data_IF_372023327306
#
_entry.id   IF_372023327306
#
_cell.length_a   1.000
_cell.length_b   1.000
_cell.length_c   1.000
_cell.angle_alpha   90.00
_cell.angle_beta   90.00
_cell.angle_gamma   90.00
#
_symmetry.space_group_name_H-M   'P 1'
#
loop_
_entity.id
_entity.type
_entity.pdbx_description
1 polymer ?
#
# COMPACT_ATOMS: atom_id res chain seq x y z
N UNK A 1 -38.77 23.29 2.90
CA UNK A 1 -38.05 22.68 3.57
C UNK A 1 -37.77 20.97 3.08
N UNK A 2 -36.68 20.76 2.45
CA UNK A 2 -36.47 19.57 1.59
C UNK A 2 -35.67 18.65 2.30
N UNK A 3 -35.51 17.35 2.49
CA UNK A 3 -34.68 16.87 3.52
C UNK A 3 -32.97 16.59 2.54
N UNK A 4 -32.02 16.91 3.26
CA UNK A 4 -30.49 16.81 2.53
C UNK A 4 -30.65 15.31 3.22
N UNK A 5 -30.52 14.72 1.76
CA UNK A 5 -30.38 13.32 1.91
C UNK A 5 -28.45 13.37 1.37
N UNK A 6 -27.97 12.48 2.49
CA UNK A 6 -27.26 11.62 2.27
C UNK A 6 -25.95 11.99 0.99
N UNK A 7 -24.87 12.31 1.68
CA UNK A 7 -23.87 12.45 0.58
C UNK A 7 -23.22 10.89 1.07
N UNK A 8 -23.32 10.49 1.90
CA UNK A 8 -22.47 9.60 2.68
C UNK A 8 -22.38 8.28 1.50
N UNK A 9 -23.87 8.21 0.83
CA UNK A 9 -23.96 7.06 0.02
C UNK A 9 -22.94 7.00 -1.03
N UNK A 10 -22.27 8.43 -1.66
CA UNK A 10 -21.70 8.03 -2.55
C UNK A 10 -20.68 7.92 -3.11
N UNK A 11 -20.04 8.03 -1.71
CA UNK A 11 -18.27 7.38 -1.73
C UNK A 11 -18.17 6.23 -1.23
N UNK A 12 -19.24 5.22 -0.55
CA UNK A 12 -18.85 3.68 -0.39
C UNK A 12 -19.31 2.92 -1.81
N UNK A 13 -20.41 3.85 -3.02
CA UNK A 13 -21.02 3.53 -3.88
C UNK A 13 -19.37 3.43 -5.00
N UNK A 14 -18.45 4.42 -4.96
CA UNK A 14 -17.61 4.16 -5.59
C UNK A 14 -15.95 3.49 -5.49
N UNK A 15 -15.88 3.07 -4.08
CA UNK A 15 -14.68 2.52 -3.58
C UNK A 15 -14.97 0.91 -3.94
N UNK A 16 -16.09 0.72 -3.68
CA UNK A 16 -16.96 -0.52 -4.08
C UNK A 16 -16.56 -0.56 -5.79
N UNK A 17 -17.32 0.46 -6.39
CA UNK A 17 -16.79 0.20 -7.51
C UNK A 17 -16.16 0.08 -8.05
N UNK A 18 -14.79 0.25 -7.61
CA UNK A 18 -13.23 0.34 -8.29
C UNK A 18 -12.80 -1.49 -8.63
N UNK A 19 -13.03 -1.85 -6.94
CA UNK A 19 -12.96 -3.45 -6.72
C UNK A 19 -13.76 -3.89 -7.34
N UNK A 20 -15.11 -3.73 -7.77
CA UNK A 20 -15.96 -4.63 -9.19
C UNK A 20 -16.10 -4.38 -10.17
N UNK A 21 -15.39 -3.20 -11.03
CA UNK A 21 -14.72 -2.71 -12.01
C UNK A 21 -13.61 -3.95 -12.54
N UNK A 22 -12.87 -4.02 -11.48
CA UNK A 22 -11.65 -5.19 -11.83
C UNK A 22 -11.86 -6.60 -11.98
N UNK A 23 -13.68 -6.78 -11.36
CA UNK A 23 -14.08 -8.17 -11.32
C UNK A 23 -15.22 -8.62 -13.03
N UNK A 24 -15.42 -7.86 -13.51
CA UNK A 24 -15.89 -7.95 -14.93
C UNK A 24 -15.29 -7.88 -16.45
N UNK A 25 -14.40 -8.29 -15.87
CA UNK A 25 -13.47 -9.24 -17.67
C UNK A 25 -13.43 -10.55 -17.48
N UNK A 26 -13.96 -11.25 -17.12
CA UNK A 26 -13.84 -13.21 -17.09
C UNK A 26 -14.74 -13.35 -18.32
N UNK A 27 -13.76 -13.72 -19.52
CA UNK A 27 -14.70 -15.04 -20.51
C UNK A 27 -13.33 -16.02 -20.73
N UNK A 28 -13.94 -16.85 -20.37
CA UNK A 28 -12.88 -17.96 -20.36
C UNK A 28 -12.17 -18.11 -21.89
N UNK A 29 -10.81 -18.45 -21.95
CA UNK A 29 -10.36 -19.03 -23.08
C UNK A 29 -9.25 -20.07 -22.39
N UNK A 30 -9.60 -21.23 -22.10
CA UNK A 30 -8.30 -22.43 -21.92
C UNK A 30 -7.14 -22.30 -22.59
N UNK A 31 -5.82 -21.68 -21.92
CA UNK A 31 -4.56 -21.83 -22.48
C UNK A 31 -4.37 -22.19 -21.33
N UNK A 32 -3.31 -23.52 -22.13
CA UNK A 32 -2.44 -24.23 -21.48
C UNK A 32 -1.85 -23.95 -20.45
N UNK A 33 -1.92 -24.26 -19.16
CA UNK A 33 -0.55 -23.37 -17.81
C UNK A 33 0.60 -24.29 -18.19
N UNK A 34 1.16 -22.83 -18.09
CA UNK A 34 2.90 -22.54 -17.99
C UNK A 34 3.38 -23.41 -16.52
N UNK A 35 4.73 -23.16 -16.57
CA UNK A 35 5.03 -24.07 -15.63
C UNK A 35 5.05 -23.09 -14.27
N UNK A 36 4.85 -23.70 -13.01
CA UNK A 36 4.66 -23.61 -11.50
C UNK A 36 5.50 -22.29 -11.17
N UNK A 37 6.67 -22.07 -11.74
CA UNK A 37 7.26 -21.29 -11.30
C UNK A 37 7.61 -19.90 -11.78
N UNK A 38 6.72 -19.11 -12.18
CA UNK A 38 5.77 -17.72 -12.32
C UNK A 38 4.85 -17.38 -11.44
N UNK A 39 4.10 -18.13 -10.73
CA UNK A 39 2.92 -17.54 -10.19
C UNK A 39 3.56 -16.83 -9.09
N UNK A 40 2.95 -15.87 -8.64
CA UNK A 40 2.98 -15.23 -7.10
C UNK A 40 2.40 -15.77 -5.71
N UNK A 41 2.91 -15.93 -5.17
CA UNK A 41 2.74 -15.99 -3.76
C UNK A 41 1.78 -15.72 -3.50
N UNK A 42 0.56 -17.02 -2.72
CA UNK A 42 -0.88 -16.64 -2.06
C UNK A 42 -0.46 -16.07 -1.14
N UNK A 43 -1.64 -14.65 -1.07
CA UNK A 43 -1.62 -14.00 0.10
C UNK A 43 -3.28 -13.91 0.48
N UNK A 44 -3.20 -13.70 1.93
CA UNK A 44 -4.87 -12.85 2.28
C UNK A 44 -5.30 -11.99 1.18
N UNK A 45 -6.95 -11.60 1.26
CA UNK A 45 -7.66 -10.27 0.72
C UNK A 45 -7.06 -9.27 1.45
N UNK A 46 -6.65 -9.03 2.86
CA UNK A 46 -6.37 -8.43 3.91
C UNK A 46 -5.24 -8.75 4.20
N UNK A 47 -4.23 -8.00 4.19
CA UNK A 47 -2.79 -8.65 4.43
C UNK A 47 -2.43 -7.03 4.91
N UNK A 48 -0.76 -7.13 5.13
CA UNK A 48 0.15 -6.17 5.88
C UNK A 48 -0.09 -4.88 4.66
N UNK A 49 0.46 -3.76 4.58
CA UNK A 49 0.13 -3.03 3.67
C UNK A 49 -1.28 -2.21 3.01
N UNK A 50 -2.24 -3.04 2.77
CA UNK A 50 -3.61 -2.85 2.65
C UNK A 50 -4.58 -2.13 3.71
N UNK A 51 -5.21 -0.88 2.86
CA UNK A 51 -5.65 -0.04 3.32
C UNK A 51 -6.63 -0.50 3.75
N UNK A 52 -7.37 -0.15 5.51
CA UNK A 52 -8.59 -0.61 5.99
C UNK A 52 -9.79 -0.60 5.81
N UNK A 53 -10.51 -1.19 5.48
CA UNK A 53 -12.07 -1.10 4.92
C UNK A 53 -13.05 0.01 5.41
N UNK A 54 -13.47 0.69 5.35
CA UNK A 54 -14.38 1.83 5.56
C UNK A 54 -15.45 1.21 6.58
N UNK A 55 -15.42 2.16 7.44
CA UNK A 55 -17.11 1.53 7.67
C UNK A 55 -17.45 2.97 9.01
N UNK A 56 -18.91 3.00 9.18
CA UNK A 56 -19.68 3.42 10.01
C UNK A 56 -20.27 2.63 11.06
N UNK A 57 -20.20 3.20 12.70
CA UNK A 57 -21.49 2.73 13.65
C UNK A 57 -21.26 3.92 14.94
N UNK A 58 -22.12 3.46 15.71
CA UNK A 58 -21.87 3.83 16.54
C UNK A 58 -21.20 3.90 17.95
N UNK A 59 -20.69 4.85 18.81
CA UNK A 59 -20.03 3.72 20.59
C UNK A 59 -21.24 4.24 21.62
N UNK A 60 -20.53 3.68 22.24
CA UNK A 60 -21.27 3.13 23.69
C UNK A 60 -22.27 4.92 24.26
N UNK A 61 -21.72 5.58 23.74
CA UNK A 61 -22.29 6.83 24.03
C UNK A 61 -23.49 7.53 23.05
N UNK A 62 -23.80 6.48 21.75
CA UNK A 62 -24.55 6.98 20.67
C UNK A 62 -24.18 7.51 19.94
N UNK A 63 -23.02 8.32 19.83
CA UNK A 63 -22.33 9.36 18.87
C UNK A 63 -22.12 8.22 17.96
N UNK A 64 -22.25 8.79 16.66
CA UNK A 64 -21.22 8.33 15.09
C UNK A 64 -19.79 8.36 15.31
N UNK A 65 -19.31 7.38 15.06
CA UNK A 65 -18.05 6.76 14.49
C UNK A 65 -18.04 6.53 12.95
N UNK A 66 -17.07 7.54 12.66
CA UNK A 66 -16.79 7.82 10.86
C UNK A 66 -15.44 6.93 10.89
N UNK A 67 -14.75 5.46 10.79
CA UNK A 67 -13.35 5.29 11.00
C UNK A 67 -12.72 6.05 10.07
N UNK A 68 -12.61 6.51 8.94
CA UNK A 68 -11.94 7.15 8.44
C UNK A 68 -11.10 8.86 8.96
N UNK A 69 -12.52 9.44 9.49
CA UNK A 69 -11.90 10.75 10.09
C UNK A 69 -11.76 10.72 11.53
N UNK A 70 -12.42 9.50 12.39
CA UNK A 70 -12.03 9.78 13.62
C UNK A 70 -11.02 8.96 13.70
N UNK A 71 -10.02 8.31 13.11
CA UNK A 71 -8.48 8.23 13.44
C UNK A 71 -7.68 9.14 12.38
N UNK A 72 -7.07 9.80 13.32
CA UNK A 72 -6.19 10.81 12.58
C UNK A 72 -4.93 10.87 12.88
N UNK A 73 -3.96 10.21 12.03
CA UNK A 73 -2.25 10.44 12.35
C UNK A 73 -1.43 9.87 13.38
N UNK A 74 -2.18 8.86 14.50
CA UNK A 74 -1.54 8.02 15.32
C UNK A 74 -2.07 6.82 14.75
N UNK A 75 -0.73 5.71 15.38
CA UNK A 75 -1.06 3.95 15.52
C UNK A 75 -2.55 3.35 15.59
N UNK A 76 -3.43 2.82 15.00
CA UNK A 76 -4.62 2.85 15.49
C UNK A 76 -4.71 1.05 15.77
N UNK A 77 -5.53 0.53 17.05
CA UNK A 77 -5.89 -0.80 17.34
C UNK A 77 -7.38 -1.00 17.32
N UNK A 78 -7.30 -1.69 15.82
CA UNK A 78 -9.04 -2.13 16.51
C UNK A 78 -8.67 -3.41 16.81
N UNK A 79 -9.84 -3.30 18.32
CA UNK A 79 -9.99 -4.47 18.64
C UNK A 79 -11.69 -5.19 18.48
N UNK A 80 -11.90 -6.48 18.04
CA UNK A 80 -13.11 -6.80 17.92
C UNK A 80 -13.40 -8.22 19.23
N UNK A 81 -14.29 -8.04 19.68
CA UNK A 81 -14.72 -8.50 20.93
C UNK A 81 -15.15 -10.06 20.78
N UNK A 82 -15.91 -9.78 19.41
CA UNK A 82 -16.56 -11.26 18.92
C UNK A 82 -17.71 -11.54 20.22
N UNK A 83 -17.59 -12.80 20.21
CA UNK A 83 -18.29 -13.52 21.54
C UNK A 83 -18.20 -13.31 22.88
N UNK A 84 -16.87 -12.40 23.31
CA UNK A 84 -16.30 -12.52 24.23
C UNK A 84 -16.64 -11.38 25.37
N UNK A 85 -17.13 -10.85 26.63
CA UNK A 85 -17.13 -9.96 27.31
C UNK A 85 -15.80 -9.48 27.50
N UNK A 86 -15.83 -7.74 27.54
CA UNK A 86 -14.63 -6.99 27.79
C UNK A 86 -14.13 -7.67 29.60
N UNK A 87 -14.96 -7.60 29.76
CA UNK A 87 -14.19 -8.41 31.49
C UNK A 87 -14.12 -9.63 31.36
N UNK A 88 -14.14 -10.28 30.67
CA UNK A 88 -13.96 -11.84 30.32
C UNK A 88 -12.45 -11.85 29.84
N UNK A 89 -12.25 -11.07 28.64
CA UNK A 89 -10.59 -10.99 27.91
C UNK A 89 -9.94 -10.07 28.66
N UNK A 90 -10.20 -9.29 29.70
CA UNK A 90 -9.37 -8.83 30.99
C UNK A 90 -8.94 -9.63 32.21
N UNK A 91 -9.97 -10.70 32.48
CA UNK A 91 -9.82 -11.45 32.97
C UNK A 91 -8.67 -12.67 32.70
N UNK A 92 -8.45 -13.09 30.76
CA UNK A 92 -7.83 -13.62 30.34
C UNK A 92 -6.07 -13.10 29.89
N UNK A 93 -6.20 -11.93 30.64
CA UNK A 93 -4.63 -11.59 30.30
C UNK A 93 -4.73 -10.76 29.70
N UNK A 94 -5.76 -9.89 28.47
CA UNK A 94 -5.90 -8.74 28.31
C UNK A 94 -5.57 -7.68 28.85
N UNK A 95 -4.92 -6.77 28.98
CA UNK A 95 -4.05 -5.66 29.36
C UNK A 95 -4.71 -4.63 28.51
N UNK A 96 -5.74 -4.01 28.86
CA UNK A 96 -6.33 -2.37 28.22
C UNK A 96 -5.38 -1.08 27.83
N UNK A 97 -4.18 -1.78 28.92
CA UNK A 97 -2.87 -0.23 28.70
C UNK A 97 -2.14 -0.52 27.83
N UNK A 98 -1.76 -1.77 27.57
CA UNK A 98 -0.78 -1.93 26.22
C UNK A 98 -1.52 -2.52 25.19
N UNK A 99 -2.76 -2.06 24.96
CA UNK A 99 -3.27 -1.54 23.53
C UNK A 99 -2.70 -0.38 23.71
N UNK A 100 -3.26 0.89 23.99
CA UNK A 100 -2.84 2.45 24.37
C UNK A 100 -1.38 2.75 24.26
N UNK A 101 -0.14 1.82 24.18
CA UNK A 101 0.66 1.96 24.46
C UNK A 101 1.61 2.45 23.19
N UNK A 102 2.87 3.43 23.04
CA UNK A 102 3.26 4.18 22.07
C UNK A 102 2.27 5.59 21.39
N UNK A 103 1.09 5.83 22.52
CA UNK A 103 0.19 7.05 22.05
C UNK A 103 -0.80 6.15 20.48
N UNK A 104 -0.59 4.86 20.86
CA UNK A 104 -2.01 4.73 20.17
C UNK A 104 -3.16 4.73 20.21
N UNK A 105 -4.18 4.96 19.26
CA UNK A 105 -6.23 5.07 19.22
C UNK A 105 -6.54 3.63 19.45
N UNK A 106 -7.08 3.24 20.50
CA UNK A 106 -8.03 1.90 20.78
C UNK A 106 -9.22 2.32 20.46
N UNK A 107 -10.12 1.32 19.52
CA UNK A 107 -11.21 1.31 19.09
C UNK A 107 -11.87 -0.04 19.28
N UNK A 108 -12.16 -0.27 19.77
CA UNK A 108 -13.39 -1.84 20.83
C UNK A 108 -14.90 -1.74 20.12
N UNK A 109 -14.32 -3.15 19.28
CA UNK A 109 -16.29 -3.25 18.48
C UNK A 109 -16.82 -4.50 19.52
N UNK A 110 -17.91 -4.50 20.08
CA UNK A 110 -18.48 -5.56 20.80
C UNK A 110 -19.90 -5.53 20.12
N UNK A 111 -20.21 -6.91 19.75
CA UNK A 111 -21.45 -7.58 19.06
C UNK A 111 -22.83 -6.92 20.22
N UNK A 112 -23.91 -6.17 19.08
CA UNK A 112 -24.97 -5.64 19.60
C UNK A 112 -24.93 -4.27 19.49
N UNK A 113 -26.18 -4.17 20.04
CA UNK A 113 -26.56 -2.49 19.95
C UNK A 113 -25.70 -1.36 20.85
N UNK A 114 -26.06 -0.36 20.68
CA UNK A 114 -24.97 0.62 21.99
C UNK A 114 -25.29 0.93 23.45
N UNK A 115 -26.35 0.20 23.60
CA UNK A 115 -26.72 -0.57 25.16
C UNK A 115 -25.93 -1.34 25.53
N UNK A 116 -25.98 -2.10 25.13
CA UNK A 116 -24.97 -3.70 25.22
C UNK A 116 -23.41 -2.78 25.07
N UNK A 117 -22.98 -2.14 23.92
CA UNK A 117 -21.84 -1.29 24.15
C UNK A 117 -21.04 -0.53 25.41
N UNK A 118 -22.49 0.25 25.96
CA UNK A 118 -21.84 0.74 27.02
C UNK A 118 -22.30 -0.23 28.48
N UNK A 119 -23.04 -1.27 28.09
CA UNK A 119 -23.20 -1.89 29.70
C UNK A 119 -22.06 -3.07 29.77
N UNK A 120 -21.40 -2.88 28.53
CA UNK A 120 -20.00 -3.91 28.33
C UNK A 120 -18.78 -2.82 28.91
N UNK A 121 -18.97 -1.42 28.31
CA UNK A 121 -18.21 -0.61 28.83
C UNK A 121 -18.07 -0.51 30.20
N UNK A 122 -19.00 -0.23 30.78
CA UNK A 122 -19.38 0.28 31.93
C UNK A 122 -18.84 -1.10 33.30
N UNK A 123 -19.31 -2.46 32.80
CA UNK A 123 -18.98 -3.35 33.71
C UNK A 123 -17.74 -4.04 34.00
N UNK A 124 -17.10 -3.82 32.58
CA UNK A 124 -15.28 -3.82 32.68
C UNK A 124 -14.55 -2.93 32.83
N UNK A 125 -15.14 -1.62 33.52
CA UNK A 125 -14.05 0.01 33.38
C UNK A 125 -13.20 0.18 32.12
N UNK A 126 -13.67 -0.35 30.89
CA UNK A 126 -12.95 -0.08 29.53
C UNK A 126 -12.21 1.09 29.01
N UNK A 127 -11.42 1.39 29.53
CA UNK A 127 -10.63 2.79 29.62
C UNK A 127 -10.79 3.71 28.02
N UNK A 128 -11.31 2.66 27.10
CA UNK A 128 -11.01 2.77 25.46
C UNK A 128 -12.15 3.08 24.94
N UNK A 129 -12.55 3.94 23.82
CA UNK A 129 -13.50 3.74 22.97
C UNK A 129 -14.46 2.11 22.83
N UNK A 130 -15.58 2.13 23.12
CA UNK A 130 -16.74 0.78 22.78
C UNK A 130 -17.75 1.34 21.78
N UNK A 131 -17.67 0.86 20.85
CA UNK A 131 -18.24 0.94 19.82
C UNK A 131 -19.57 -0.57 19.26
N UNK A 132 -20.53 0.00 19.11
CA UNK A 132 -21.60 -0.99 18.42
C UNK A 132 -21.68 -1.75 17.35
N UNK A 133 -21.54 -2.93 17.08
CA UNK A 133 -21.78 -4.00 15.99
C UNK A 133 -23.05 -5.22 15.81
N UNK A 134 -24.26 -3.75 15.29
CA UNK A 134 -25.21 -4.87 15.03
C UNK A 134 -24.92 -5.89 14.45
N UNK A 135 -25.20 -7.35 14.78
CA UNK A 135 -25.29 -8.65 13.53
C UNK A 135 -23.75 -8.50 13.41
N UNK A 136 -23.15 -8.07 14.12
CA UNK A 136 -21.30 -8.44 14.00
C UNK A 136 -20.78 -8.36 12.63
N UNK A 137 -21.55 -7.28 11.74
CA UNK A 137 -21.30 -7.26 10.12
C UNK A 137 -19.96 -6.84 10.04
N UNK A 138 -19.34 -5.54 10.68
CA UNK A 138 -18.30 -4.90 10.50
C UNK A 138 -17.14 -6.25 10.80
N UNK A 139 -17.31 -7.09 12.44
CA UNK A 139 -16.63 -8.08 12.86
C UNK A 139 -16.31 -9.32 11.71
N UNK A 140 -17.63 -10.12 10.90
CA UNK A 140 -17.66 -10.65 9.92
C UNK A 140 -16.91 -10.28 8.56
N UNK A 141 -17.01 -9.08 8.59
CA UNK A 141 -16.46 -8.69 7.03
C UNK A 141 -15.08 -8.68 7.52
N UNK A 142 -14.14 -7.92 8.66
CA UNK A 142 -13.10 -7.43 8.78
C UNK A 142 -12.29 -9.62 8.70
N UNK A 143 -12.96 -10.33 9.48
CA UNK A 143 -12.76 -11.79 9.54
C UNK A 143 -12.84 -12.79 8.11
N UNK A 144 -13.62 -12.21 7.11
CA UNK A 144 -13.99 -12.54 5.62
C UNK A 144 -12.92 -12.25 5.01
N UNK A 145 -12.09 -10.94 5.48
CA UNK A 145 -10.62 -10.43 4.67
C UNK A 145 -9.49 -11.02 5.17
N UNK A 146 -9.47 -10.91 6.30
CA UNK A 146 -8.31 -11.16 6.81
C UNK A 146 -7.67 -12.78 7.31
N UNK A 147 -9.05 -13.69 6.76
CA UNK A 147 -9.13 -15.34 7.55
C UNK A 147 -8.97 -15.50 8.81
N UNK A 148 -9.16 -14.08 9.97
CA UNK A 148 -8.74 -13.99 11.45
C UNK A 148 -9.86 -13.88 11.77
N UNK A 149 -10.55 -15.09 12.58
CA UNK A 149 -11.83 -14.82 13.51
C UNK A 149 -11.45 -14.29 14.68
N UNK A 150 -12.17 -13.61 14.77
CA UNK A 150 -12.91 -12.80 16.74
C UNK A 150 -12.98 -13.57 17.93
N UNK A 151 -12.68 -13.38 18.73
CA UNK A 151 -11.45 -12.08 18.69
C UNK A 151 -10.61 -11.85 18.47
N UNK A 152 -10.08 -10.22 17.56
CA UNK A 152 -8.67 -10.44 17.50
C UNK A 152 -8.54 -9.17 17.28
N UNK A 153 -7.25 -8.73 17.09
CA UNK A 153 -6.73 -7.25 17.18
C UNK A 153 -6.03 -6.72 15.82
N UNK A 154 -5.99 -5.83 15.36
CA UNK A 154 -5.38 -5.40 14.18
C UNK A 154 -4.55 -3.96 14.58
N UNK A 155 -3.75 -3.78 14.05
CA UNK A 155 -2.96 -2.91 13.90
C UNK A 155 -2.44 -1.91 12.84
N UNK A 156 -3.02 -1.09 13.07
CA UNK A 156 -2.53 -0.27 11.42
C UNK A 156 -1.58 0.80 11.88
N UNK A 157 -0.99 1.50 10.73
CA UNK A 157 -0.02 2.38 10.97
C UNK A 157 -1.04 4.17 11.10
N UNK A 158 -0.20 5.29 10.91
CA UNK A 158 -1.09 6.12 10.84
C UNK A 158 -1.85 6.64 9.83
N UNK A 159 -1.78 6.08 8.80
CA UNK A 159 -1.96 5.87 7.50
C UNK A 159 -3.59 5.04 7.08
N UNK A 160 -3.89 4.47 8.27
CA UNK A 160 -5.10 3.76 8.48
C UNK A 160 -4.95 2.46 7.33
N UNK A 161 -3.36 2.07 7.31
CA UNK A 161 -2.70 0.49 6.26
C UNK A 161 -3.12 -0.34 7.71
N UNK A 162 -3.03 -1.76 7.49
CA UNK A 162 -2.61 -2.78 8.58
C UNK A 162 -1.31 -2.99 8.36
N UNK A 163 -0.80 -3.01 9.55
CA UNK A 163 0.75 -3.94 10.22
C UNK A 163 0.38 -4.96 10.20
N UNK A 164 -0.24 -5.64 11.24
CA UNK A 164 -0.28 -7.49 11.04
C UNK A 164 -2.04 -7.49 11.87
N UNK A 165 -2.58 -8.55 12.21
CA UNK A 165 -3.36 -9.02 12.30
C UNK A 165 -3.03 -10.13 13.68
N UNK A 166 -4.04 -10.66 14.15
CA UNK A 166 -3.56 -11.55 15.63
C UNK A 166 -4.76 -11.82 16.03
N UNK A 167 -5.54 -12.96 16.20
CA UNK A 167 -6.42 -14.04 16.90
C UNK A 167 -6.46 -14.05 17.85
N UNK A 168 -7.28 -13.63 18.99
CA UNK A 168 -7.02 -14.06 20.35
C UNK A 168 -7.56 -15.01 20.90
N UNK A 169 -8.28 -16.32 20.24
CA UNK A 169 -8.95 -17.66 20.27
C UNK A 169 -7.97 -18.55 22.00
N UNK A 170 -6.54 -18.19 21.72
CA UNK A 170 -6.15 -18.88 22.37
C UNK A 170 -5.62 -18.32 24.12
N UNK A 171 -6.20 -16.60 24.18
CA UNK A 171 -5.97 -15.97 25.07
C UNK A 171 -4.74 -14.82 24.49
N UNK A 172 -4.60 -13.84 25.22
CA UNK A 172 -3.69 -12.80 25.29
C UNK A 172 -2.56 -13.14 25.20
N UNK A 173 -1.68 -14.57 25.98
CA UNK A 173 0.12 -14.68 25.96
C UNK A 173 0.46 -14.40 24.81
N UNK A 174 1.67 -13.26 25.09
CA UNK A 174 2.18 -12.40 24.37
C UNK A 174 2.07 -11.76 23.80
N UNK A 175 0.86 -11.51 23.77
CA UNK A 175 0.09 -10.21 23.30
C UNK A 175 1.14 -8.63 23.22
N UNK A 176 2.00 -8.31 24.08
CA UNK A 176 2.48 -7.06 24.36
C UNK A 176 3.53 -7.42 23.81
N UNK A 177 4.46 -7.79 23.88
CA UNK A 177 5.71 -8.33 23.03
C UNK A 177 4.99 -7.89 21.64
N UNK A 178 4.15 -8.33 20.64
CA UNK A 178 3.65 -8.47 19.51
C UNK A 178 3.19 -7.08 19.06
N UNK A 179 2.03 -6.83 19.95
CA UNK A 179 1.75 -5.39 20.15
C UNK A 179 3.09 -4.25 20.00
N UNK A 180 3.94 -4.67 20.42
CA UNK A 180 5.20 -3.56 20.76
C UNK A 180 6.03 -3.69 19.67
N UNK A 181 6.11 -4.65 19.13
CA UNK A 181 6.88 -5.16 17.29
C UNK A 181 6.14 -4.19 16.30
N UNK A 182 4.74 -4.71 16.26
CA UNK A 182 3.93 -3.99 15.44
C UNK A 182 3.63 -2.65 15.40
N UNK A 183 3.80 -2.07 16.69
CA UNK A 183 3.66 -0.71 16.80
C UNK A 183 5.23 0.39 16.20
N UNK A 184 5.78 -0.91 16.65
CA UNK A 184 7.69 0.03 16.39
C UNK A 184 7.27 0.00 14.87
N UNK A 185 6.87 -0.92 14.04
CA UNK A 185 6.91 -0.88 12.48
C UNK A 185 6.08 0.36 12.13
N UNK A 186 5.00 0.95 13.25
CA UNK A 186 3.95 1.61 12.03
C UNK A 186 4.61 3.09 12.85
N UNK A 187 5.55 3.22 13.68
CA UNK A 187 5.99 4.56 13.90
C UNK A 187 6.80 4.96 12.85
N UNK A 188 6.78 6.17 12.27
CA UNK A 188 7.79 6.58 11.26
C UNK A 188 9.30 6.63 11.19
N UNK A 189 9.30 6.47 13.00
CA UNK A 189 10.47 7.00 13.21
C UNK A 189 11.65 8.07 13.43
N UNK A 190 11.14 8.99 13.31
CA UNK A 190 11.37 10.46 12.95
C UNK A 190 11.13 11.31 14.29
N UNK A 191 12.05 12.56 14.40
CA UNK A 191 11.23 13.60 15.13
C UNK A 191 10.89 14.51 14.32
N UNK A 192 10.18 15.12 14.91
CA UNK A 192 9.75 16.66 14.42
C UNK A 192 10.70 17.50 13.74
N UNK A 193 10.69 17.35 12.88
CA UNK A 193 11.48 18.67 11.53
C UNK A 193 10.47 19.72 11.15
N UNK A 194 11.31 20.78 10.83
CA UNK A 194 10.82 21.71 9.76
C UNK A 194 11.25 21.51 8.35
N UNK A 195 10.57 21.63 6.95
CA UNK A 195 10.70 20.93 6.07
C UNK A 195 10.59 22.23 5.12
N UNK A 196 11.65 22.77 4.56
CA UNK A 196 11.37 24.17 3.98
C UNK A 196 11.03 23.64 2.23
N UNK A 197 11.75 22.47 1.71
CA UNK A 197 11.99 22.03 0.57
C UNK A 197 11.93 20.93 0.43
N UNK A 198 11.24 20.42 -0.62
CA UNK A 198 11.15 19.19 -0.68
C UNK A 198 10.70 18.37 -2.11
N UNK A 199 11.13 17.81 -2.90
CA UNK A 199 10.32 16.91 -3.96
C UNK A 199 8.94 16.94 -3.89
N UNK A 200 8.03 17.08 -4.69
CA UNK A 200 6.33 16.54 -4.90
C UNK A 200 6.22 15.22 -4.76
N UNK A 201 7.06 14.15 -4.49
CA UNK A 201 7.13 13.10 -4.66
C UNK A 201 6.63 12.39 -3.32
N UNK A 202 5.41 11.07 -3.89
CA UNK A 202 4.21 10.41 -3.05
C UNK A 202 5.99 9.27 -2.74
N UNK A 203 5.89 9.12 -1.12
CA UNK A 203 6.32 7.78 -0.92
C UNK A 203 5.17 7.24 -0.03
N UNK A 204 5.21 5.67 -0.99
CA UNK A 204 3.80 4.56 -0.77
C UNK A 204 4.51 3.40 -0.14
N UNK A 205 4.77 3.27 1.55
CA UNK A 205 5.49 1.96 2.01
C UNK A 205 4.77 1.07 1.98
N UNK A 206 5.09 -0.48 1.94
CA UNK A 206 4.54 -1.46 2.26
C UNK A 206 3.46 -1.71 0.45
N UNK A 207 3.77 -0.79 -0.60
CA UNK A 207 2.94 -1.39 -1.89
C UNK A 207 3.45 -2.76 -2.13
N UNK A 208 4.17 -3.32 -1.74
CA UNK A 208 4.24 -4.88 -2.39
C UNK A 208 4.98 -5.32 -1.22
N UNK A 209 4.33 -7.12 -0.60
CA UNK A 209 5.36 -7.52 0.12
C UNK A 209 6.71 -7.99 -0.30
N UNK A 210 7.49 -8.97 0.59
CA UNK A 210 8.73 -9.06 0.49
C UNK A 210 8.81 -9.96 -0.79
N UNK A 211 7.93 -11.01 -0.69
CA UNK A 211 7.76 -12.32 -1.58
C UNK A 211 7.32 -11.89 -2.85
N UNK A 212 6.22 -11.04 -3.49
CA UNK A 212 5.95 -10.21 -4.50
C UNK A 212 7.23 -9.82 -4.72
N UNK A 213 8.30 -9.00 -4.44
CA UNK A 213 9.86 -8.47 -4.54
C UNK A 213 10.45 -9.48 -5.28
N UNK A 214 10.62 -10.41 -4.05
CA UNK A 214 11.49 -11.61 -4.61
C UNK A 214 11.21 -12.42 -6.04
N UNK A 215 9.54 -12.37 -5.82
CA UNK A 215 8.64 -12.99 -7.40
C UNK A 215 9.30 -12.29 -8.61
N UNK A 216 9.15 -10.91 -8.32
CA UNK A 216 9.12 -10.36 -9.44
C UNK A 216 10.83 -10.44 -10.07
N UNK A 217 11.87 -10.13 -8.85
CA UNK A 217 13.00 -10.48 -9.52
C UNK A 217 13.40 -11.72 -10.14
N UNK A 218 12.82 -12.29 -9.35
CA UNK A 218 12.60 -13.94 -10.47
C UNK A 218 12.31 -13.60 -11.48
N UNK A 219 11.18 -13.41 -11.68
CA UNK A 219 10.94 -13.25 -13.56
C UNK A 219 11.86 -12.49 -14.29
N UNK A 220 12.63 -11.74 -13.46
CA UNK A 220 13.57 -10.65 -14.14
C UNK A 220 15.28 -11.81 -14.57
N UNK A 221 15.33 -12.91 -13.61
CA UNK A 221 16.33 -13.38 -13.72
C UNK A 221 16.01 -15.07 -14.82
N UNK A 222 14.72 -14.75 -15.17
CA UNK A 222 14.51 -16.10 -15.77
C UNK A 222 13.25 -15.72 -17.32
N UNK A 223 13.63 -14.64 -17.71
CA UNK A 223 13.05 -13.84 -18.42
C UNK A 223 14.54 -13.51 -19.56
N UNK A 224 13.58 -13.10 -20.37
CA UNK A 224 14.49 -12.10 -21.61
C UNK A 224 14.63 -10.50 -21.28
N UNK A 225 15.92 -10.48 -21.57
CA UNK A 225 16.02 -9.28 -21.07
C UNK A 225 16.92 -8.33 -21.97
N UNK A 226 16.62 -6.75 -22.07
CA UNK A 226 17.02 -6.36 -23.06
C UNK A 226 17.36 -5.18 -22.89
N UNK A 227 18.47 -4.39 -23.39
CA UNK A 227 19.36 -3.15 -22.42
C UNK A 227 18.47 -2.45 -22.88
N UNK A 228 18.47 -1.76 -21.67
CA UNK A 228 17.47 -0.36 -21.31
C UNK A 228 17.40 0.82 -22.17
N UNK A 229 16.30 1.19 -23.21
CA UNK A 229 16.21 2.02 -24.11
C UNK A 229 15.97 3.23 -23.98
N UNK A 230 15.65 4.38 -23.90
CA UNK A 230 15.67 5.47 -23.95
C UNK A 230 14.73 6.39 -25.33
N UNK A 231 13.60 7.03 -24.65
CA UNK A 231 13.06 7.62 -26.06
C UNK A 231 13.79 8.74 -26.34
N UNK A 232 14.39 8.97 -27.67
CA UNK A 232 15.01 10.17 -28.48
C UNK A 232 13.89 10.55 -29.02
N UNK A 233 13.82 11.89 -28.75
CA UNK A 233 12.92 12.69 -30.13
C UNK A 233 13.64 13.55 -30.81
N UNK A 234 13.03 13.38 -32.14
CA UNK A 234 13.41 14.06 -33.02
C UNK A 234 12.00 14.88 -33.64
N UNK A 235 12.34 15.81 -34.25
CA UNK A 235 11.51 16.41 -34.79
C UNK A 235 10.79 15.94 -36.00
N UNK A 236 11.29 15.00 -36.74
CA UNK A 236 10.92 13.86 -37.47
C UNK A 236 10.55 12.29 -37.76
N UNK A 237 10.29 12.32 -36.01
CA UNK A 237 9.86 10.57 -35.66
C UNK A 237 10.54 10.17 -34.75
N UNK A 238 9.85 10.30 -33.52
CA UNK A 238 10.95 9.73 -32.69
C UNK A 238 10.98 7.97 -32.58
N UNK A 239 12.01 7.66 -31.55
CA UNK A 239 12.16 6.07 -31.46
C UNK A 239 12.85 6.19 -30.22
N UNK A 240 13.14 4.47 -29.94
CA UNK A 240 13.33 4.46 -28.35
C UNK A 240 14.97 3.82 -28.99
N UNK A 241 15.77 3.73 -28.31
CA UNK A 241 17.51 3.45 -28.54
C UNK A 241 17.92 3.54 -27.41
N UNK A 242 19.24 2.27 -27.59
CA UNK A 242 20.20 2.29 -26.46
C UNK A 242 20.78 3.45 -25.98
N UNK A 243 21.21 4.30 -25.24
CA UNK A 243 22.52 4.91 -25.47
C UNK A 243 23.34 4.94 -23.82
N UNK A 244 23.87 4.04 -23.84
CA UNK A 244 24.86 3.59 -22.57
C UNK A 244 25.52 4.85 -22.43
N UNK A 245 25.64 6.23 -22.35
CA UNK A 245 26.09 7.07 -21.94
C UNK A 245 24.95 8.46 -21.18
N UNK A 246 23.77 7.58 -21.63
CA UNK A 246 22.74 8.25 -20.72
C UNK A 246 22.09 7.49 -19.68
N UNK A 247 21.56 6.32 -20.17
CA UNK A 247 21.09 4.50 -19.15
C UNK A 247 21.90 3.71 -19.57
N UNK A 248 22.33 3.04 -17.87
CA UNK A 248 22.51 1.70 -17.83
C UNK A 248 21.80 1.10 -16.92
N UNK A 249 21.15 0.34 -17.31
CA UNK A 249 20.05 -0.99 -17.23
C UNK A 249 19.82 -1.75 -17.98
N UNK A 250 19.29 -3.35 -17.11
CA UNK A 250 18.95 -4.24 -17.94
C UNK A 250 17.01 -4.04 -17.52
N UNK A 251 16.59 -4.36 -18.79
CA UNK A 251 14.99 -4.44 -18.60
C UNK A 251 14.16 -5.43 -18.93
N UNK A 252 13.66 -6.51 -17.74
CA UNK A 252 12.27 -7.15 -18.00
C UNK A 252 11.00 -6.91 -18.74
N UNK A 253 10.88 -6.70 -19.46
CA UNK A 253 9.31 -6.29 -19.75
C UNK A 253 8.33 -7.23 -19.98
N UNK A 254 7.10 -6.98 -19.20
CA UNK A 254 6.25 -7.81 -18.35
C UNK A 254 4.95 -8.16 -19.39
N UNK A 255 5.40 -9.10 -20.55
CA UNK A 255 4.54 -8.60 -21.57
C UNK A 255 3.53 -9.64 -21.57
N UNK A 256 3.39 -10.85 -20.55
CA UNK A 256 2.76 -11.58 -20.48
C UNK A 256 1.45 -10.71 -19.48
N UNK A 257 0.06 -11.15 -19.78
CA UNK A 257 -0.39 -10.04 -19.48
C UNK A 257 -1.57 -10.96 -18.47
N UNK A 258 -1.78 -11.97 -18.06
CA UNK A 258 -1.90 -12.68 -16.93
C UNK A 258 -1.35 -12.33 -15.80
N UNK A 259 0.14 -12.57 -16.14
CA UNK A 259 1.24 -12.25 -14.93
C UNK A 259 1.15 -10.61 -14.16
N UNK A 260 0.59 -9.62 -15.27
CA UNK A 260 0.83 -7.94 -14.84
C UNK A 260 -0.38 -7.81 -14.39
N UNK A 261 -1.54 -8.75 -14.77
CA UNK A 261 -3.23 -8.62 -13.82
C UNK A 261 -2.93 -8.93 -12.46
N UNK A 262 -1.91 -9.97 -12.18
CA UNK A 262 -1.80 -10.89 -10.88
C UNK A 262 -1.05 -9.36 -10.19
N UNK A 263 0.16 -8.89 -11.06
CA UNK A 263 0.84 -7.48 -10.68
C UNK A 263 -0.15 -6.26 -10.26
N UNK A 264 -1.08 -5.90 -10.82
CA UNK A 264 -2.00 -5.60 -10.62
C UNK A 264 -2.97 -5.45 -9.74
N UNK A 265 -3.77 -6.65 -9.63
CA UNK A 265 -4.18 -6.53 -8.06
C UNK A 265 -3.73 -7.40 -6.90
N UNK A 266 -2.42 -6.46 -6.75
CA UNK A 266 -1.70 -6.56 -5.51
C UNK A 266 -1.49 -5.10 -5.40
N UNK A 267 -0.72 -4.68 -6.48
CA UNK A 267 -0.38 -2.96 -6.06
C UNK A 267 -1.46 -2.25 -5.90
N UNK A 268 -2.54 -2.01 -7.05
CA UNK A 268 -3.34 -1.19 -7.05
C UNK A 268 -4.34 -0.63 -5.88
N UNK A 269 -4.72 -1.47 -5.26
CA UNK A 269 -5.19 -1.66 -3.64
C UNK A 269 -4.36 -0.53 -3.05
N UNK A 270 -3.82 -0.60 -2.65
CA UNK A 270 -2.34 -0.26 -2.07
C UNK A 270 -1.92 1.55 -2.90
N UNK A 271 -1.69 1.15 -3.61
CA UNK A 271 -0.97 2.45 -4.41
C UNK A 271 -2.35 3.37 -5.11
N UNK A 272 -3.78 3.08 -5.40
CA UNK A 272 -4.04 4.05 -5.92
C UNK A 272 -5.06 5.09 -5.14
N UNK A 273 -5.30 3.91 -3.64
CA UNK A 273 -6.06 5.27 -2.69
C UNK A 273 -5.07 6.24 -1.99
N UNK A 274 -3.55 5.60 -2.08
CA UNK A 274 -2.58 7.49 -2.07
C UNK A 274 -2.26 8.37 -2.84
N UNK A 275 -2.53 7.74 -4.10
CA UNK A 275 -2.27 8.51 -5.37
C UNK A 275 -3.59 9.73 -5.48
N UNK A 276 -4.88 8.75 -5.64
CA UNK A 276 -6.05 9.65 -5.38
C UNK A 276 -5.90 10.85 -4.06
N UNK A 277 -5.43 10.34 -2.99
CA UNK A 277 -5.40 11.44 -1.90
C UNK A 277 -4.66 12.35 -1.62
N UNK A 278 -3.40 11.86 -2.28
CA UNK A 278 -1.76 12.67 -2.25
C UNK A 278 -2.28 14.42 -3.68
N UNK A 279 -2.98 13.79 -4.87
CA UNK A 279 -2.93 14.02 -6.12
C UNK A 279 -4.31 14.76 -6.73
N UNK A 280 -5.50 13.71 -5.77
CA UNK A 280 -6.72 13.88 -6.72
C UNK A 280 -6.37 13.73 -8.45
N UNK A 281 -5.84 12.53 -8.31
CA UNK A 281 -5.49 11.92 -9.90
C UNK A 281 -6.23 10.36 -9.33
N UNK A 282 -7.66 10.58 -10.61
CA UNK A 282 -8.42 9.47 -11.12
C UNK A 282 -8.75 8.85 -12.37
N UNK A 283 -8.72 7.89 -13.03
CA UNK A 283 -9.51 7.63 -14.12
C UNK A 283 -7.80 7.13 -14.87
N UNK A 284 -7.06 7.08 -14.57
CA UNK A 284 -5.88 6.54 -15.36
C UNK A 284 -5.43 5.20 -16.35
N UNK A 285 -5.19 4.96 -16.98
CA UNK A 285 -4.37 3.62 -17.29
C UNK A 285 -3.12 3.45 -16.97
N UNK A 286 -2.45 2.19 -16.75
CA UNK A 286 -1.44 1.60 -16.62
C UNK A 286 -0.48 1.48 -17.78
N UNK A 287 0.93 1.72 -17.90
CA UNK A 287 1.80 0.85 -18.83
C UNK A 287 1.94 -0.30 -18.36
N UNK A 288 2.67 -0.93 -19.87
CA UNK A 288 3.41 -2.71 -19.25
C UNK A 288 4.61 -2.33 -18.17
N UNK A 289 4.71 -3.14 -16.98
CA UNK A 289 5.62 -3.01 -16.04
C UNK A 289 6.70 -3.32 -16.67
N UNK A 290 7.64 -2.65 -16.60
CA UNK A 290 9.22 -3.37 -16.71
C UNK A 290 10.06 -3.45 -14.60
N UNK A 291 10.49 -4.69 -14.98
CA UNK A 291 11.45 -5.03 -14.27
C UNK A 291 13.00 -4.41 -14.73
N UNK A 292 13.43 -3.27 -13.68
CA UNK A 292 14.95 -3.03 -14.16
C UNK A 292 16.00 -3.47 -13.23
N UNK A 293 17.46 -3.55 -13.51
CA UNK A 293 18.58 -3.98 -12.62
C UNK A 293 19.19 -3.23 -13.35
N UNK A 294 20.01 -2.42 -12.16
CA UNK A 294 20.73 -1.79 -12.28
C UNK A 294 22.25 -2.57 -11.51
N UNK A 295 23.35 -2.37 -12.07
CA UNK A 295 24.40 -3.47 -11.70
C UNK A 295 25.94 -2.92 -11.56
N UNK A 296 26.50 -2.82 -10.42
CA UNK A 296 27.13 -1.90 -9.94
C UNK A 296 28.30 -2.39 -11.11
N UNK A 297 28.64 -3.90 -11.59
CA UNK A 297 29.75 -3.96 -12.15
C UNK A 297 29.64 -3.01 -13.81
N UNK A 298 28.36 -2.19 -14.53
CA UNK A 298 28.14 -1.54 -15.13
C UNK A 298 27.89 0.06 -15.19
N UNK A 299 28.63 0.56 -13.56
CA UNK A 299 28.09 1.03 -12.99
C UNK A 299 26.70 1.88 -13.50
N UNK A 300 25.59 0.80 -13.17
CA UNK A 300 24.45 1.31 -13.23
C UNK A 300 23.34 2.78 -13.17
N UNK A 301 23.07 3.53 -13.82
CA UNK A 301 22.42 4.36 -13.72
C UNK A 301 21.27 5.17 -14.59
N UNK A 302 20.93 6.23 -14.34
CA UNK A 302 20.21 6.59 -15.29
C UNK A 302 20.14 8.69 -15.47
N UNK A 303 20.68 9.46 -16.05
CA UNK A 303 20.88 10.92 -15.79
C UNK A 303 19.87 11.35 -15.83
N UNK A 304 19.97 12.67 -16.08
CA UNK A 304 19.00 13.23 -15.55
C UNK A 304 17.91 13.33 -16.70
N UNK A 305 16.55 13.45 -16.75
CA UNK A 305 15.51 13.56 -17.54
C UNK A 305 14.32 13.81 -17.28
N UNK A 306 13.36 13.91 -17.95
CA UNK A 306 11.90 13.88 -17.82
C UNK A 306 11.23 12.57 -18.47
N UNK A 307 10.24 12.26 -17.94
CA UNK A 307 9.35 11.01 -18.83
C UNK A 307 8.16 11.61 -19.89
N UNK A 308 8.36 12.47 -19.90
CA UNK A 308 6.91 12.95 -20.88
C UNK A 308 7.58 13.95 -21.88
N UNK A 309 8.77 14.28 -22.34
CA UNK A 309 9.47 14.76 -23.38
C UNK A 309 8.65 14.54 -24.69
N UNK A 310 9.05 13.49 -24.97
CA UNK A 310 8.42 12.72 -26.30
C UNK A 310 7.19 12.79 -27.12
N UNK A 311 7.06 12.98 -27.86
CA UNK A 311 5.82 12.82 -28.73
C UNK A 311 5.11 11.46 -27.85
N UNK A 312 5.49 10.51 -27.89
CA UNK A 312 5.62 8.89 -27.74
C UNK A 312 5.27 8.79 -25.72
N UNK A 313 5.99 9.56 -24.92
CA UNK A 313 5.95 10.24 -23.77
C UNK A 313 4.67 10.81 -22.91
N UNK A 314 4.42 12.05 -24.03
CA UNK A 314 3.61 13.18 -23.41
C UNK A 314 2.48 12.97 -22.71
N UNK A 315 1.38 11.72 -22.77
CA UNK A 315 0.63 11.18 -22.45
C UNK A 315 0.85 10.17 -20.37
N UNK A 316 2.17 10.54 -20.37
CA UNK A 316 2.35 10.23 -18.98
C UNK A 316 2.57 11.23 -18.10
N UNK A 317 1.08 10.66 -16.96
CA UNK A 317 1.23 11.97 -15.76
C UNK A 317 2.29 11.65 -14.87
N UNK A 318 1.90 10.19 -14.44
CA UNK A 318 3.09 9.83 -13.04
C UNK A 318 3.69 8.92 -13.40
N UNK A 319 4.93 8.93 -13.30
CA UNK A 319 6.02 7.25 -12.85
C UNK A 319 5.26 6.96 -11.33
N UNK A 320 5.79 5.43 -11.34
CA UNK A 320 5.89 4.67 -10.52
C UNK A 320 6.85 3.75 -10.55
N UNK A 321 7.71 4.02 -9.03
CA UNK A 321 9.08 3.20 -9.16
C UNK A 321 8.86 3.13 -7.62
N UNK A 322 9.09 1.07 -7.99
CA UNK A 322 9.08 0.22 -6.87
C UNK A 322 10.68 -0.34 -6.49
N UNK A 323 10.72 -0.29 -5.22
CA UNK A 323 12.24 -0.55 -4.74
C UNK A 323 12.09 -2.23 -4.20
N UNK A 324 12.91 -2.99 -4.86
CA UNK A 324 12.43 -4.24 -4.83
C UNK A 324 13.23 -5.40 -4.29
N UNK A 325 14.70 -4.91 -3.80
CA UNK A 325 15.81 -5.11 -3.15
C UNK A 325 16.67 -3.84 -1.92
N UNK A 326 16.14 -2.99 -1.33
CA UNK A 326 16.42 -2.31 -0.60
C UNK A 326 17.06 -2.64 0.68
N UNK A 327 18.44 -2.87 0.77
CA UNK A 327 19.65 -3.23 1.95
C UNK A 327 20.09 -4.30 0.90
N UNK A 328 20.02 -4.47 -0.39
CA UNK A 328 21.23 -5.58 -0.43
C UNK A 328 22.00 -4.94 -1.58
N UNK A 329 22.23 -3.58 -1.89
CA UNK A 329 23.05 -2.56 -3.08
C UNK A 329 23.44 -1.50 -2.34
N UNK A 330 24.36 -0.71 -2.62
CA UNK A 330 24.55 1.01 -2.70
C UNK A 330 25.02 1.77 -3.67
N UNK A 331 24.49 2.84 -3.07
CA UNK A 331 23.98 3.61 -4.19
C UNK A 331 22.94 3.59 -5.27
N UNK A 332 22.66 3.81 -6.28
CA UNK A 332 21.48 3.49 -7.12
C UNK A 332 20.59 4.94 -6.56
N UNK A 333 20.50 6.22 -5.75
CA UNK A 333 19.30 7.03 -5.35
C UNK A 333 18.49 7.33 -6.25
N UNK A 334 17.50 7.35 -6.64
CA UNK A 334 16.97 8.46 -7.03
C UNK A 334 17.22 10.35 -6.20
N UNK A 335 17.31 10.84 -6.98
CA UNK A 335 17.09 12.51 -7.16
C UNK A 335 16.45 13.62 -7.90
N UNK A 336 15.95 14.06 -7.24
CA UNK A 336 15.24 15.27 -7.97
C UNK A 336 16.13 16.44 -7.88
N UNK A 337 17.19 17.05 -8.65
CA UNK A 337 17.91 18.53 -8.58
C UNK A 337 17.59 19.50 -8.88
N UNK A 338 15.88 19.83 -9.20
CA UNK A 338 15.19 20.91 -9.33
C UNK A 338 14.51 21.21 -7.63
N UNK A 339 14.93 20.13 -6.33
CA UNK A 339 14.22 20.59 -5.42
C UNK A 339 15.52 20.48 -4.41
N UNK A 340 15.95 20.06 -4.64
CA UNK A 340 17.62 19.48 -3.42
C UNK A 340 18.36 18.65 -3.92
N UNK A 341 19.10 18.17 -3.03
CA UNK A 341 20.13 17.23 -2.81
C UNK A 341 20.04 15.89 -2.27
N UNK A 342 18.55 16.00 -1.70
CA UNK A 342 17.81 15.01 -1.05
C UNK A 342 18.26 13.43 -2.16
N UNK A 343 18.14 12.26 -1.37
CA UNK A 343 18.36 11.29 -1.73
C UNK A 343 17.16 10.55 -1.53
N UNK A 344 16.46 9.80 -2.54
CA UNK A 344 15.23 8.68 -2.25
C UNK A 344 15.48 7.28 -2.16
N UNK A 345 15.79 6.72 -1.42
CA UNK A 345 15.90 4.87 -1.04
C UNK A 345 14.63 4.63 -0.38
N UNK A 346 13.15 4.62 -0.49
CA UNK A 346 12.50 3.84 0.19
C UNK A 346 13.46 2.60 0.42
N UNK A 347 12.10 1.68 1.20
CA UNK A 347 12.39 0.44 1.85
C UNK A 347 11.72 -0.42 0.88
N UNK A 348 12.13 -1.73 0.82
CA UNK A 348 11.79 -2.88 0.13
C UNK A 348 10.06 -3.15 0.20
N UNK A 349 9.71 -3.16 -1.43
CA UNK A 349 8.41 -3.17 -1.42
C UNK A 349 7.97 -1.63 -1.83
N UNK A 350 8.37 -0.90 -1.11
CA UNK A 350 8.15 0.67 -1.04
C UNK A 350 7.72 1.07 -2.44
N UNK A 351 7.28 2.37 -2.76
CA UNK A 351 7.28 3.38 -4.25
C UNK A 351 7.19 4.05 -4.12
N UNK A 352 7.45 5.08 -4.93
CA UNK A 352 7.81 6.56 -5.34
C UNK A 352 7.28 6.87 -6.48
N UNK A 353 6.70 7.72 -6.27
CA UNK A 353 5.47 8.34 -7.27
C UNK A 353 5.46 9.62 -7.27
N UNK A 354 5.95 10.13 -8.35
CA UNK A 354 6.24 11.65 -8.96
C UNK A 354 5.41 11.99 -10.13
N UNK A 355 5.50 13.47 -10.52
CA UNK A 355 4.89 13.65 -11.83
C UNK A 355 6.36 13.39 -12.92
N UNK A 356 5.99 12.77 -13.82
CA UNK A 356 6.81 12.79 -14.95
C UNK A 356 7.65 13.91 -15.73
N UNK A 357 6.88 15.36 -15.47
CA UNK A 357 7.43 16.21 -15.71
C UNK A 357 9.02 16.67 -14.97
N UNK A 358 8.68 16.01 -13.65
CA UNK A 358 9.79 16.09 -12.64
C UNK A 358 11.12 16.17 -13.11
N UNK A 359 11.61 16.85 -13.44
CA UNK A 359 13.79 15.89 -13.44
C UNK A 359 14.28 15.60 -12.47
N UNK A 360 14.31 14.18 -12.92
CA UNK A 360 15.22 13.29 -11.81
C UNK A 360 16.23 12.68 -12.62
N UNK A 361 16.42 11.89 -11.90
CA UNK A 361 17.69 10.93 -12.44
C UNK A 361 18.32 9.80 -11.26
N UNK A 362 18.89 8.78 -11.76
CA UNK A 362 18.83 7.67 -10.40
C UNK A 362 20.54 7.38 -10.65
N UNK A 363 21.14 8.04 -9.34
CA UNK A 363 22.58 7.73 -9.46
C UNK A 363 22.94 6.29 -9.84
N UNK A 364 24.98 6.80 -10.12
CA UNK A 364 25.12 5.21 -9.91
C UNK A 364 25.02 3.94 -8.84
N UNK A 365 24.88 2.69 -9.16
CA UNK A 365 24.86 1.87 -7.82
C UNK A 365 26.26 1.61 -8.18
N UNK A 366 27.04 1.53 -6.88
CA UNK A 366 28.34 1.28 -6.32
C UNK A 366 28.59 -0.22 -5.61
N UNK A 367 27.67 -0.56 -5.40
CA UNK A 367 27.65 -2.34 -4.83
C UNK A 367 26.61 -2.84 -4.92
N UNK A 368 26.47 -4.33 -5.48
CA UNK A 368 25.40 -4.71 -5.89
C UNK A 368 24.79 -4.83 -6.70
N UNK A 369 23.28 -5.19 -6.94
CA UNK A 369 22.19 -5.23 -8.10
C UNK A 369 20.94 -4.26 -7.58
N UNK A 370 20.87 -3.08 -8.17
CA UNK A 370 19.69 -2.62 -7.87
C UNK A 370 18.40 -3.15 -8.51
N UNK A 371 17.36 -3.74 -7.92
CA UNK A 371 16.21 -4.57 -8.92
C UNK A 371 15.06 -3.19 -8.41
N UNK A 372 14.32 -2.37 -9.72
CA UNK A 372 13.11 -1.99 -9.65
C UNK A 372 12.12 -2.04 -9.96
N UNK A 373 10.88 -2.52 -10.29
CA UNK A 373 9.71 -2.44 -11.11
C UNK A 373 8.99 -1.47 -11.59
N UNK A 374 8.95 -0.69 -12.73
CA UNK A 374 8.22 0.82 -13.31
C UNK A 374 7.61 0.63 -13.98
N UNK A 375 6.63 1.45 -13.90
CA UNK A 375 5.38 1.81 -14.41
C UNK A 375 4.81 3.16 -14.69
N UNK A 376 3.97 3.75 -15.56
CA UNK A 376 3.68 5.20 -15.76
C UNK A 376 1.96 4.89 -15.76
N UNK A 377 1.60 5.89 -15.07
CA UNK A 377 0.18 6.64 -14.78
C UNK A 377 -0.16 7.44 -15.99
N UNK A 378 -0.78 6.96 -16.80
CA UNK A 378 -1.42 8.10 -18.00
C UNK A 378 -2.75 8.73 -18.41
N UNK A 379 -3.29 9.65 -18.26
CA UNK A 379 -5.02 9.62 -18.76
C UNK A 379 -4.91 8.93 -19.96
N UNK A 380 -6.30 8.67 -20.09
CA UNK A 380 -6.62 7.58 -21.39
C UNK A 380 -6.61 8.94 -22.47
N UNK A 381 -6.22 8.59 -23.42
CA UNK A 381 -6.49 9.16 -24.93
C UNK A 381 -7.70 9.21 -25.55
N UNK A 382 -8.55 10.13 -25.17
CA UNK A 382 -10.08 10.32 -26.00
C UNK A 382 -10.02 9.38 -26.93
#
# INVERSE_FOLDING_TARGET
>A
MQPVGTQANVVEHRFFAIIAAARRTREDHHIKAAPTLFEPPARPQYAPGDHTPLFACRDSEGRTFEFYSAVTGAPTILLFAGGQSLADMTKSGLDPAALAAGGAQVATLVPGDTTVAATQKEASGWPHRVMADPGSEITKGFAGLSGVAAPAVYVLDPNQRLIGVRGLGGGAMGLDGWLAGMLAQARHGRDQAVIQHAAPALLVPRALEPEDCAWLIGLWHNGERDDGTVAVGSSAGGGVQVVPTTKRREDYYMRDKALEQKLLDRLMPRLVPEVSKAFHFEGYTVETFKIGCYKAEKAGFFTVHRDDTSPATKHRKFAVTLNLNTGDYEGGDLRFPEYGPELFRPEKGAAVVFSCSLLHEVLPVTKGHRFVALTFLNVPVP
#
